data_IF_505195297490
#
_entry.id   IF_505195297490
#
_cell.length_a   1.000
_cell.length_b   1.000
_cell.length_c   1.000
_cell.angle_alpha   90.00
_cell.angle_beta   90.00
_cell.angle_gamma   90.00
#
_symmetry.space_group_name_H-M   'P 1'
#
loop_
_entity.id
_entity.type
_entity.pdbx_description
1 polymer ?
#
# COMPACT_ATOMS: atom_id res chain seq x y z
N UNK A 1 -8.96 -5.96 4.73
CA UNK A 1 -7.87 -4.91 5.11
C UNK A 1 -7.04 -5.72 6.00
N UNK A 2 -5.47 -5.46 5.41
CA UNK A 2 -4.42 -5.61 6.13
C UNK A 2 -4.41 -5.32 7.41
N UNK A 3 -3.47 -5.78 8.34
CA UNK A 3 -2.58 -5.16 9.51
C UNK A 3 -2.06 -3.60 9.46
N UNK A 4 -1.03 -3.65 8.34
CA UNK A 4 -0.74 -2.78 7.02
C UNK A 4 -1.46 -1.18 7.23
N UNK A 5 -2.29 -1.56 6.51
CA UNK A 5 -3.70 -0.56 6.06
C UNK A 5 -4.28 -0.05 7.62
N UNK A 6 -4.28 -0.83 8.61
CA UNK A 6 -4.76 -0.61 9.80
C UNK A 6 -3.68 0.47 10.10
N UNK A 7 -2.76 0.21 10.68
CA UNK A 7 -1.66 1.30 11.19
C UNK A 7 -1.67 2.18 10.64
N UNK A 8 -1.74 2.62 9.05
CA UNK A 8 -1.60 3.43 8.90
C UNK A 8 -3.14 4.62 8.83
N UNK A 9 -3.87 3.94 9.24
CA UNK A 9 -5.38 4.49 9.30
C UNK A 9 -5.24 5.23 10.87
N UNK A 10 -4.72 4.12 11.96
CA UNK A 10 -4.27 4.79 12.80
C UNK A 10 -3.12 6.07 13.05
N UNK A 11 -2.24 6.27 11.96
CA UNK A 11 -1.52 7.09 12.23
C UNK A 11 -1.69 8.36 11.61
N UNK A 12 -2.88 8.31 10.35
CA UNK A 12 -4.17 9.41 10.00
C UNK A 12 -4.59 9.72 10.83
N UNK A 13 -5.36 9.23 11.84
CA UNK A 13 -6.01 9.33 13.42
C UNK A 13 -5.31 9.86 14.42
N UNK A 14 -3.82 9.74 14.26
CA UNK A 14 -3.10 10.11 15.49
C UNK A 14 -2.92 11.65 14.80
N UNK A 15 -2.50 11.78 13.81
CA UNK A 15 -2.45 13.43 13.15
C UNK A 15 -3.39 14.09 13.27
N UNK A 16 -4.33 13.67 12.97
CA UNK A 16 -5.80 14.57 13.52
C UNK A 16 -6.06 14.72 15.11
N UNK A 17 -5.92 14.08 15.97
CA UNK A 17 -5.70 13.91 17.13
C UNK A 17 -4.53 15.14 17.96
N UNK A 18 -3.70 15.26 17.69
CA UNK A 18 -2.50 16.20 17.57
C UNK A 18 -2.97 17.43 17.01
N UNK A 19 -4.04 17.52 15.83
CA UNK A 19 -4.33 18.37 15.64
C UNK A 19 -5.51 19.54 16.34
N UNK A 20 -6.39 18.46 16.92
CA UNK A 20 -7.38 18.68 17.96
C UNK A 20 -6.99 20.07 18.99
N UNK A 21 -5.29 19.31 19.58
CA UNK A 21 -4.74 19.82 20.69
C UNK A 21 -4.11 21.15 20.03
N UNK A 22 -3.63 21.39 18.86
CA UNK A 22 -3.16 22.43 18.71
C UNK A 22 -3.79 23.30 17.29
N UNK A 23 -4.49 23.40 17.48
CA UNK A 23 -5.80 24.84 16.90
C UNK A 23 -4.99 25.24 15.54
N UNK A 24 -3.86 26.01 16.44
CA UNK A 24 -2.73 26.72 15.35
C UNK A 24 -2.11 26.14 14.10
N UNK A 25 -2.02 25.36 14.34
CA UNK A 25 -1.25 24.15 13.19
C UNK A 25 -2.17 23.40 12.17
N UNK A 26 -1.49 23.83 10.96
CA UNK A 26 -2.57 22.92 9.86
C UNK A 26 -1.77 21.54 9.48
N UNK A 27 -2.60 20.44 9.19
CA UNK A 27 -1.78 19.22 9.19
C UNK A 27 -2.49 19.10 8.13
N UNK A 28 -1.71 17.91 7.20
CA UNK A 28 -2.13 17.67 6.15
C UNK A 28 -1.76 16.31 5.83
N UNK A 29 -1.97 14.99 5.27
CA UNK A 29 -1.82 13.87 5.26
C UNK A 29 -1.38 13.73 3.95
N UNK A 30 -0.59 12.67 3.15
CA UNK A 30 -0.64 12.51 1.84
C UNK A 30 -0.71 11.08 1.80
N UNK A 31 -1.28 10.40 0.76
CA UNK A 31 -1.26 8.67 0.53
C UNK A 31 -0.94 8.99 -0.55
N UNK A 32 0.19 7.99 -0.31
CA UNK A 32 0.85 7.12 -1.90
C UNK A 32 0.14 6.00 -2.45
N UNK A 33 0.04 6.35 -3.91
CA UNK A 33 -0.19 5.11 -4.60
C UNK A 33 1.78 4.39 -4.37
N UNK A 34 1.88 3.22 -5.56
CA UNK A 34 3.32 2.79 -5.21
C UNK A 34 3.95 3.76 -6.05
N UNK A 35 4.79 4.22 -5.45
CA UNK A 35 6.09 4.92 -5.74
C UNK A 35 7.03 4.13 -6.49
N UNK A 36 7.54 4.25 -7.98
CA UNK A 36 8.05 3.21 -9.07
C UNK A 36 9.78 3.57 -8.41
N UNK A 37 9.96 1.95 -8.30
CA UNK A 37 11.67 1.71 -7.73
C UNK A 37 12.25 2.43 -6.59
N UNK A 38 11.15 3.03 -5.60
CA UNK A 38 11.65 3.29 -4.15
C UNK A 38 11.97 2.56 -3.74
N UNK A 39 12.88 2.40 -2.67
CA UNK A 39 13.56 1.25 -1.93
C UNK A 39 12.54 0.83 -1.80
N UNK A 40 12.39 -0.38 -1.49
CA UNK A 40 11.85 -1.58 -0.92
C UNK A 40 10.04 -1.88 -1.37
N UNK A 41 10.63 -1.20 -3.04
CA UNK A 41 9.41 -1.18 -3.94
C UNK A 41 9.58 -2.46 -4.34
N UNK A 42 8.05 -3.13 -5.07
CA UNK A 42 7.78 -4.40 -5.44
C UNK A 42 8.60 -4.24 -6.71
N UNK A 43 8.59 -2.97 -7.62
CA UNK A 43 9.44 -2.79 -8.79
C UNK A 43 11.03 -2.76 -8.73
N UNK A 44 11.79 -2.40 -7.94
CA UNK A 44 12.96 -2.55 -7.42
C UNK A 44 13.16 -3.80 -6.49
N UNK A 45 12.52 -4.40 -6.29
CA UNK A 45 12.83 -5.44 -5.98
C UNK A 45 12.96 -6.75 -7.00
N UNK A 46 12.06 -6.61 -8.15
CA UNK A 46 12.05 -7.35 -9.10
C UNK A 46 13.30 -7.07 -10.26
N UNK A 47 13.44 -5.98 -10.40
CA UNK A 47 14.30 -5.10 -10.82
C UNK A 47 16.00 -5.69 -10.43
N UNK A 48 16.20 -5.45 -8.85
CA UNK A 48 17.30 -6.16 -8.33
C UNK A 48 17.48 -7.66 -8.49
N UNK A 49 16.86 -8.31 -8.29
CA UNK A 49 16.25 -9.82 -8.38
C UNK A 49 16.66 -10.27 -9.97
N UNK A 50 16.24 -9.42 -10.84
CA UNK A 50 16.74 -10.30 -12.12
C UNK A 50 17.98 -9.77 -12.93
N UNK A 51 18.64 -8.45 -11.76
CA UNK A 51 20.30 -8.57 -11.78
C UNK A 51 20.96 -9.91 -10.90
N UNK A 52 20.58 -9.89 -9.98
CA UNK A 52 21.28 -10.72 -9.24
C UNK A 52 21.10 -12.57 -9.23
N UNK A 53 19.76 -12.45 -9.45
CA UNK A 53 19.73 -13.96 -10.21
C UNK A 53 18.99 -14.18 -8.86
N UNK A 54 18.70 -15.65 -9.12
CA UNK A 54 17.90 -16.56 -7.84
C UNK A 54 16.72 -16.94 -7.99
N UNK A 55 16.00 -17.27 -6.81
CA UNK A 55 14.41 -17.80 -7.19
C UNK A 55 13.31 -17.02 -6.21
N UNK A 56 12.77 -16.08 -6.98
CA UNK A 56 11.24 -15.49 -6.41
C UNK A 56 9.94 -15.88 -6.97
N UNK A 57 8.94 -15.23 -6.40
CA UNK A 57 7.87 -15.14 -6.25
C UNK A 57 7.25 -14.00 -7.19
N UNK A 58 6.04 -14.27 -7.83
CA UNK A 58 5.58 -12.74 -8.20
C UNK A 58 4.17 -13.30 -8.22
N UNK A 59 3.23 -12.24 -7.64
CA UNK A 59 1.63 -12.60 -7.83
C UNK A 59 0.90 -12.85 -9.21
N UNK A 60 0.35 -13.28 -9.60
CA UNK A 60 -0.67 -13.27 -10.79
C UNK A 60 -2.27 -12.85 -10.66
N UNK A 61 -2.42 -11.75 -11.55
CA UNK A 61 -3.87 -10.83 -11.15
C UNK A 61 -3.18 -10.00 -10.46
N UNK A 62 -2.66 -9.32 -9.88
CA UNK A 62 -2.52 -8.55 -9.60
C UNK A 62 -1.58 -6.90 -10.24
N UNK A 63 -2.67 -6.03 -9.65
CA UNK A 63 -2.60 -4.75 -10.35
C UNK A 63 -2.43 -3.94 -9.19
N UNK A 64 -1.09 -2.99 -9.42
CA UNK A 64 -1.28 -2.04 -8.51
C UNK A 64 -1.13 -0.57 -9.35
N UNK A 65 -1.20 0.51 -8.95
CA UNK A 65 -0.82 2.04 -9.21
C UNK A 65 0.02 2.68 -9.04
N UNK A 66 0.73 3.12 -9.75
CA UNK A 66 2.17 4.09 -9.69
C UNK A 66 2.55 5.20 -10.13
N UNK A 67 3.16 5.97 -9.13
CA UNK A 67 3.51 7.04 -9.55
C UNK A 67 5.24 7.31 -9.25
N UNK A 68 5.46 8.36 -9.86
CA UNK A 68 7.33 8.45 -10.21
C UNK A 68 7.24 9.37 -8.66
N UNK A 69 8.90 9.00 -8.68
CA UNK A 69 9.23 10.39 -7.41
C UNK A 69 8.74 11.81 -7.77
N UNK A 70 8.70 12.10 -8.98
CA UNK A 70 8.58 13.51 -9.10
C UNK A 70 7.16 13.97 -9.11
N UNK A 71 6.28 13.02 -9.15
CA UNK A 71 4.62 12.85 -8.79
C UNK A 71 4.25 13.15 -7.77
N UNK A 72 5.17 12.02 -6.62
CA UNK A 72 4.80 12.13 -5.39
C UNK A 72 5.82 13.23 -4.71
N UNK A 73 6.53 13.81 -5.25
CA UNK A 73 7.40 15.27 -4.47
C UNK A 73 6.40 16.08 -4.59
N UNK A 74 5.69 16.36 -6.01
CA UNK A 74 5.01 17.34 -6.35
C UNK A 74 3.26 17.31 -5.68
N UNK A 75 2.32 16.08 -5.59
CA UNK A 75 1.77 15.72 -4.35
C UNK A 75 1.95 16.35 -3.21
N UNK A 76 3.15 16.35 -2.35
CA UNK A 76 3.55 16.56 -1.21
C UNK A 76 3.21 17.80 -1.56
N UNK A 77 4.02 18.90 -2.20
CA UNK A 77 4.06 20.13 -2.71
C UNK A 77 2.19 21.04 -2.98
N UNK A 78 1.81 20.07 -3.26
CA UNK A 78 0.55 20.49 -3.64
C UNK A 78 -0.51 20.44 -2.35
N UNK A 79 0.24 19.58 -1.57
CA UNK A 79 -0.67 18.97 0.14
C UNK A 79 -0.45 20.67 1.02
N UNK A 80 0.49 21.26 1.00
CA UNK A 80 0.34 22.73 1.37
C UNK A 80 -0.17 23.58 1.28
N UNK A 81 -1.30 23.79 -0.23
CA UNK A 81 -2.48 24.51 -0.41
C UNK A 81 -3.28 24.78 0.16
N UNK A 82 -4.15 25.95 0.38
CA UNK A 82 -5.11 26.12 1.22
C UNK A 82 -5.85 25.25 1.26
N UNK A 83 -6.59 24.37 0.08
CA UNK A 83 -7.70 23.87 -0.19
C UNK A 83 -7.99 22.29 0.53
N UNK A 84 -6.14 21.99 0.62
CA UNK A 84 -5.45 21.04 1.06
C UNK A 84 -5.71 20.52 2.85
N UNK A 85 -5.51 22.00 3.59
CA UNK A 85 -5.45 22.07 4.81
C UNK A 85 -6.57 21.26 5.85
N UNK A 86 -5.42 20.55 6.82
CA UNK A 86 -6.46 19.59 7.63
C UNK A 86 -7.19 18.53 6.76
N UNK A 87 -7.19 17.85 5.98
CA UNK A 87 -7.20 16.69 4.94
C UNK A 87 -6.31 15.74 4.35
N UNK A 88 -6.78 14.81 3.90
CA UNK A 88 -5.94 13.67 3.20
C UNK A 88 -6.27 13.98 2.22
N UNK A 89 -4.52 13.99 1.03
CA UNK A 89 -3.93 14.43 -0.28
C UNK A 89 -4.41 12.89 -0.24
N UNK A 90 -4.88 12.49 -1.88
CA UNK A 90 -4.41 11.28 -3.06
C UNK A 90 -4.03 11.70 -4.10
N UNK A 91 -3.19 11.28 -5.12
CA UNK A 91 -3.37 11.58 -6.46
C UNK A 91 -4.90 11.12 -6.92
N UNK A 92 -5.04 11.48 -8.48
CA UNK A 92 -6.72 11.22 -8.64
C UNK A 92 -6.11 10.02 -9.44
N UNK A 93 -6.92 8.89 -9.39
CA UNK A 93 -6.71 7.92 -9.99
C UNK A 93 -7.14 8.02 -11.33
N UNK A 94 -8.07 9.35 -12.35
CA UNK A 94 -7.97 9.16 -13.44
C UNK A 94 -6.97 9.96 -13.91
N UNK A 95 -5.99 10.61 -13.84
CA UNK A 95 -5.13 11.07 -14.07
C UNK A 95 -3.70 10.11 -13.46
N UNK A 96 -3.95 9.23 -12.60
CA UNK A 96 -2.43 8.54 -12.78
C UNK A 96 -2.65 7.25 -13.64
N UNK A 97 -2.38 7.08 -14.64
CA UNK A 97 -2.37 5.43 -15.37
C UNK A 97 -2.77 4.62 -14.84
N UNK A 98 -4.24 3.86 -15.85
CA UNK A 98 -4.53 2.67 -15.27
C UNK A 98 -3.55 1.68 -14.20
N UNK A 99 -4.59 0.98 -13.46
CA UNK A 99 -2.92 -0.17 -12.42
C UNK A 99 -3.15 -1.14 -13.21
N UNK A 100 -1.78 -1.07 -13.41
CA UNK A 100 -0.70 -1.92 -13.93
C UNK A 100 -0.45 -3.67 -13.47
N UNK A 101 -0.18 -4.41 -14.01
CA UNK A 101 -0.70 -5.89 -13.83
C UNK A 101 0.90 -6.01 -13.25
N UNK A 102 1.31 -6.47 -12.23
CA UNK A 102 2.66 -6.88 -11.81
C UNK A 102 3.69 -7.78 -12.54
N UNK A 103 2.57 -8.83 -13.15
CA UNK A 103 3.40 -9.96 -13.98
C UNK A 103 3.47 -9.29 -14.92
N UNK A 104 2.96 -8.33 -15.96
CA UNK A 104 3.26 -7.49 -17.29
C UNK A 104 4.45 -6.67 -17.11
N UNK A 105 4.28 -5.82 -15.63
CA UNK A 105 5.63 -5.03 -15.28
C UNK A 105 7.01 -5.98 -14.98
N UNK A 106 7.28 -6.98 -14.85
CA UNK A 106 8.22 -7.92 -14.77
C UNK A 106 8.68 -8.81 -15.98
N UNK A 107 7.37 -8.74 -17.11
CA UNK A 107 8.53 -9.47 -18.39
C UNK A 107 8.95 -8.01 -18.76
N UNK A 108 8.19 -7.01 -18.70
CA UNK A 108 9.16 -5.72 -19.43
C UNK A 108 10.17 -5.13 -18.72
N UNK A 109 10.34 -5.65 -17.52
CA UNK A 109 11.44 -5.22 -16.92
C UNK A 109 12.72 -6.24 -17.57
N UNK A 110 12.38 -7.83 -17.52
CA UNK A 110 13.15 -8.74 -18.18
C UNK A 110 13.63 -8.27 -19.71
N UNK A 111 12.19 -8.11 -20.57
CA UNK A 111 12.74 -7.36 -21.84
C UNK A 111 13.71 -6.45 -21.82
N UNK A 112 13.70 -5.41 -21.33
CA UNK A 112 14.69 -4.29 -20.83
C UNK A 112 16.15 -4.56 -20.28
N UNK A 113 16.20 -5.89 -19.85
CA UNK A 113 17.52 -5.83 -19.46
C UNK A 113 18.16 -7.01 -20.43
N UNK A 114 17.39 -7.63 -21.59
CA UNK A 114 18.04 -8.42 -22.78
C UNK A 114 17.81 -9.82 -21.85
N UNK A 115 17.30 -10.02 -20.72
CA UNK A 115 17.22 -11.52 -20.22
C UNK A 115 15.93 -12.72 -20.97
N UNK A 116 17.10 -13.14 -21.83
CA UNK A 116 16.65 -14.12 -22.57
C UNK A 116 15.81 -15.14 -21.30
N UNK A 117 14.19 -15.56 -21.52
CA UNK A 117 13.86 -16.57 -20.62
C UNK A 117 12.83 -17.75 -21.31
N UNK A 118 12.58 -18.87 -21.01
CA UNK A 118 11.43 -20.04 -21.03
C UNK A 118 10.67 -19.80 -20.37
N UNK A 119 9.14 -19.82 -20.35
CA UNK A 119 8.00 -19.64 -19.90
C UNK A 119 7.32 -21.23 -19.91
N UNK A 120 6.97 -21.55 -18.47
CA UNK A 120 5.55 -22.20 -18.76
C UNK A 120 4.38 -21.71 -17.74
N UNK A 121 3.23 -22.71 -17.63
CA UNK A 121 2.16 -22.07 -17.06
C UNK A 121 2.27 -22.00 -15.10
N UNK A 122 3.55 -22.47 -14.82
CA UNK A 122 3.90 -22.22 -13.22
C UNK A 122 5.20 -21.13 -13.09
N UNK A 123 6.32 -20.97 -14.15
CA UNK A 123 6.95 -20.43 -13.67
C UNK A 123 7.55 -19.66 -14.78
N UNK A 124 8.52 -18.67 -15.23
CA UNK A 124 9.51 -18.57 -16.12
C UNK A 124 10.83 -18.66 -15.81
N UNK A 125 11.73 -19.21 -16.46
CA UNK A 125 13.32 -19.64 -16.14
C UNK A 125 14.16 -19.39 -17.20
N UNK A 126 15.10 -18.64 -16.81
CA UNK A 126 16.57 -18.19 -17.05
C UNK A 126 17.67 -18.59 -16.25
N UNK A 127 18.45 -18.16 -17.12
CA UNK A 127 20.04 -18.60 -16.84
C UNK A 127 20.34 -19.09 -15.37
N UNK A 128 19.71 -17.69 -14.78
CA UNK A 128 20.32 -17.50 -13.24
C UNK A 128 19.25 -16.70 -12.54
N UNK A 129 17.98 -16.90 -13.62
CA UNK A 129 16.51 -16.52 -12.51
C UNK A 129 15.30 -17.80 -12.48
N UNK A 130 14.59 -17.47 -12.00
CA UNK A 130 13.75 -18.37 -11.06
C UNK A 130 12.68 -18.13 -10.75
N UNK A 131 11.54 -17.22 -11.52
CA UNK A 131 10.31 -16.33 -11.53
C UNK A 131 9.10 -17.79 -11.18
N UNK A 132 8.51 -18.13 -10.20
CA UNK A 132 7.25 -18.57 -9.70
C UNK A 132 5.97 -17.61 -9.55
N UNK A 133 4.82 -18.35 -10.41
CA UNK A 133 3.40 -18.13 -10.73
C UNK A 133 2.78 -17.64 -8.89
N UNK A 134 2.59 -16.94 -8.37
CA UNK A 134 1.82 -16.96 -7.17
C UNK A 134 0.18 -17.00 -7.15
N UNK A 135 -0.21 -17.88 -7.34
CA UNK A 135 -2.12 -17.70 -7.90
C UNK A 135 -2.58 -17.52 -6.33
N UNK A 136 -2.44 -17.83 -5.40
CA UNK A 136 -2.76 -17.59 -4.29
C UNK A 136 -2.28 -16.00 -3.47
N UNK A 137 -3.28 -15.22 -3.28
CA UNK A 137 -3.01 -13.72 -2.90
C UNK A 137 -2.61 -14.47 -1.73
N UNK A 138 -1.48 -13.05 -0.68
CA UNK A 138 -1.47 -13.70 0.65
C UNK A 138 -2.00 -12.75 1.27
N UNK A 139 -2.57 -13.33 2.62
CA UNK A 139 -3.40 -12.54 3.57
C UNK A 139 -3.48 -11.29 3.74
N UNK A 140 -4.16 -10.32 3.44
CA UNK A 140 -4.55 -9.05 3.26
C UNK A 140 -4.17 -8.59 1.46
N UNK A 141 -3.65 -9.28 1.01
CA UNK A 141 -3.08 -8.94 -0.51
C UNK A 141 -4.41 -8.60 -1.28
N UNK A 142 -4.72 -7.15 -1.93
CA UNK A 142 -6.34 -7.16 -3.03
C UNK A 142 -5.63 -7.48 -4.37
N UNK A 143 -6.04 -7.82 -5.16
CA UNK A 143 -5.90 -7.54 -6.55
C UNK A 143 -5.61 -6.53 -7.16
N UNK A 144 -6.73 -5.45 -6.99
CA UNK A 144 -6.61 -4.16 -7.20
C UNK A 144 -6.73 -3.35 -5.98
N UNK A 145 -5.70 -2.30 -5.50
CA UNK A 145 -6.04 -1.64 -4.27
C UNK A 145 -6.34 -0.51 -4.48
N UNK A 146 -7.34 -0.33 -3.41
CA UNK A 146 -8.62 1.02 -3.03
C UNK A 146 -8.09 1.91 -2.85
N UNK A 147 -7.94 3.20 -3.17
CA UNK A 147 -7.88 3.96 -2.67
C UNK A 147 -8.05 5.13 -1.74
N UNK A 148 -9.51 5.05 -2.01
CA UNK A 148 -10.25 5.71 -0.88
C UNK A 148 -11.32 4.22 -0.31
N UNK A 149 -11.83 4.94 0.43
CA UNK A 149 -12.86 3.60 1.35
C UNK A 149 -14.46 4.59 1.07
N UNK A 150 -14.89 3.39 1.24
CA UNK A 150 -16.82 3.65 0.92
C UNK A 150 -17.00 4.88 2.41
N UNK A 151 -16.55 4.74 3.31
CA UNK A 151 -16.98 5.70 4.33
C UNK A 151 -16.51 7.06 4.45
N UNK A 152 -15.74 7.18 3.18
CA UNK A 152 -14.77 8.53 3.24
C UNK A 152 -15.04 9.73 2.20
N UNK A 153 -16.04 10.59 2.59
CA UNK A 153 -16.12 11.66 1.53
C UNK A 153 -15.30 12.50 0.79
N UNK A 154 -15.30 12.35 -0.13
CA UNK A 154 -14.04 13.27 -0.85
C UNK A 154 -14.53 13.91 -1.87
N UNK A 155 -13.48 15.27 -2.55
CA UNK A 155 -13.62 16.25 -3.82
C UNK A 155 -13.00 15.32 -4.60
N UNK A 156 -12.87 15.40 -5.96
CA UNK A 156 -12.11 15.08 -7.09
C UNK A 156 -11.65 16.59 -7.34
N UNK A 157 -10.27 16.63 -7.71
CA UNK A 157 -9.61 17.61 -8.38
C UNK A 157 -9.05 16.89 -9.64
N UNK A 158 -8.49 18.38 -10.64
CA UNK A 158 -7.90 17.82 -11.64
C UNK A 158 -7.11 16.48 -11.50
N UNK A 159 -6.30 16.85 -10.68
CA UNK A 159 -4.29 16.12 -10.35
C UNK A 159 -4.55 15.63 -8.90
N UNK A 160 -5.90 15.64 -7.92
CA UNK A 160 -6.33 15.27 -6.71
C UNK A 160 -7.38 14.92 -6.06
N UNK A 161 -7.18 13.71 -5.04
CA UNK A 161 -8.64 13.83 -4.95
C UNK A 161 -8.07 14.28 -3.51
N UNK A 162 -8.85 14.68 -2.35
CA UNK A 162 -8.98 15.21 -1.30
C UNK A 162 -9.84 14.96 -0.24
N UNK A 163 -9.73 13.94 0.43
CA UNK A 163 -10.49 13.52 1.83
C UNK A 163 -11.01 14.54 2.99
N UNK A 164 -12.34 14.73 2.47
CA UNK A 164 -12.80 15.74 3.43
C UNK A 164 -12.83 14.63 4.78
N UNK A 165 -11.99 15.22 5.51
CA UNK A 165 -11.79 14.36 7.20
C UNK A 165 -13.19 14.90 8.08
N UNK A 166 -14.01 14.60 7.84
CA UNK A 166 -14.94 14.26 9.04
C UNK A 166 -14.63 12.92 10.12
N UNK A 167 -13.39 13.29 10.90
CA UNK A 167 -12.99 12.04 11.46
C UNK A 167 -13.95 12.10 12.99
N UNK A 168 -14.64 10.79 12.57
CA UNK A 168 -15.06 10.18 13.86
C UNK A 168 -14.01 9.96 14.92
N UNK A 169 -13.81 10.63 16.29
CA UNK A 169 -13.87 10.38 17.53
C UNK A 169 -13.63 9.03 17.62
N UNK A 170 -12.24 8.65 17.18
CA UNK A 170 -11.81 7.54 17.71
C UNK A 170 -12.09 7.32 19.58
N UNK A 171 -13.59 6.77 19.93
CA UNK A 171 -13.61 6.70 21.35
C UNK A 171 -12.56 6.24 21.56
N UNK A 172 -11.81 6.57 22.90
CA UNK A 172 -10.73 6.05 23.54
C UNK A 172 -9.47 5.71 23.03
N UNK A 173 -9.24 6.32 21.92
CA UNK A 173 -7.84 6.57 20.91
C UNK A 173 -6.48 6.69 22.20
N UNK A 174 -6.68 7.04 23.64
CA UNK A 174 -5.62 6.70 24.54
C UNK A 174 -5.80 5.32 24.79
N UNK A 175 -6.86 4.42 25.09
CA UNK A 175 -6.81 3.51 25.59
C UNK A 175 -6.28 2.81 24.64
N UNK A 176 -6.59 2.96 23.11
CA UNK A 176 -6.33 1.92 21.77
C UNK A 176 -4.46 1.68 22.14
N UNK A 177 -3.95 3.63 21.91
CA UNK A 177 -2.63 3.38 22.23
C UNK A 177 -1.66 2.76 23.39
N UNK A 178 -2.35 2.70 24.30
CA UNK A 178 -1.80 2.20 25.09
C UNK A 178 -1.67 0.35 25.87
N UNK A 179 -3.05 0.12 24.92
CA UNK A 179 -3.11 -1.73 24.64
C UNK A 179 -2.32 -1.81 23.35
N UNK A 180 -2.16 -1.02 22.52
CA UNK A 180 -0.48 -1.61 21.61
C UNK A 180 0.49 -1.76 22.06
N UNK A 181 0.75 -0.80 23.25
CA UNK A 181 1.83 -0.69 23.52
C UNK A 181 2.16 -2.23 24.70
N UNK A 182 0.89 -2.92 24.98
CA UNK A 182 1.40 -3.53 25.90
C UNK A 182 0.75 -5.17 25.09
N UNK A 183 0.53 -5.32 23.95
CA UNK A 183 1.04 -6.31 22.76
C UNK A 183 0.52 -7.93 23.12
N UNK A 184 -0.91 -8.27 22.82
CA UNK A 184 -0.66 -9.34 22.40
C UNK A 184 -1.37 -9.36 21.17
N UNK A 185 -1.03 -10.66 20.16
CA UNK A 185 -1.70 -10.72 18.73
C UNK A 185 -3.50 -10.58 18.81
N UNK A 186 -4.19 -11.12 19.52
CA UNK A 186 -5.36 -10.65 20.04
C UNK A 186 -5.67 -9.61 20.22
N UNK A 187 -5.27 -8.57 20.94
CA UNK A 187 -4.95 -7.64 21.00
C UNK A 187 -5.68 -6.43 20.07
N UNK A 188 -4.29 -7.02 19.47
CA UNK A 188 -4.37 -6.14 18.22
C UNK A 188 -5.28 -6.26 16.88
N UNK A 189 -5.82 -7.57 17.01
CA UNK A 189 -7.27 -7.64 16.14
C UNK A 189 -8.36 -7.00 16.33
N UNK A 190 -8.24 -7.12 18.11
CA UNK A 190 -9.53 -6.16 18.48
C UNK A 190 -9.63 -4.89 18.08
N UNK A 191 -8.04 -4.47 18.23
CA UNK A 191 -7.62 -2.69 17.94
C UNK A 191 -7.97 -2.69 16.66
N UNK A 192 -7.65 -3.39 15.93
CA UNK A 192 -8.13 -3.21 14.28
C UNK A 192 -9.67 -2.82 14.11
N UNK A 193 -9.96 -3.91 14.66
CA UNK A 193 -11.85 -3.77 14.31
C UNK A 193 -11.87 -2.57 14.68
N UNK A 194 -11.63 -2.00 15.68
CA UNK A 194 -12.18 -0.70 16.95
C UNK A 194 -11.96 0.47 15.65
N UNK A 195 -11.06 0.36 15.04
CA UNK A 195 -10.72 1.42 13.99
C UNK A 195 -11.67 1.19 12.77
N UNK A 196 -11.57 0.12 12.19
CA UNK A 196 -12.05 -0.65 11.10
C UNK A 196 -13.22 -1.91 11.33
N UNK A 197 -14.47 -1.02 11.00
CA UNK A 197 -15.27 -1.44 11.42
C UNK A 197 -15.87 -3.49 10.56
N UNK A 198 -15.36 -3.00 9.54
CA UNK A 198 -15.01 -3.79 8.59
C UNK A 198 -13.99 -4.97 8.24
N UNK A 199 -13.14 -4.52 9.17
CA UNK A 199 -11.58 -5.53 9.33
C UNK A 199 -12.13 -6.92 9.63
N UNK A 200 -11.72 -7.98 8.72
CA UNK A 200 -11.70 -9.36 8.66
C UNK A 200 -10.22 -9.66 8.79
N UNK A 201 -9.56 -10.34 10.02
CA UNK A 201 -8.41 -11.44 9.67
C UNK A 201 -8.74 -13.03 9.91
N UNK A 202 -8.56 -13.42 8.58
CA UNK A 202 -8.80 -14.86 8.55
C UNK A 202 -7.24 -15.44 9.03
N UNK A 203 -7.48 -16.51 9.56
CA UNK A 203 -6.57 -17.44 10.42
C UNK A 203 -5.87 -18.08 9.18
N UNK A 204 -5.28 -17.82 8.44
CA UNK A 204 -4.86 -18.57 7.20
C UNK A 204 -3.31 -19.28 7.66
N UNK A 205 -4.24 -20.80 8.27
CA UNK A 205 -3.02 -21.28 8.28
C UNK A 205 -1.68 -21.52 7.72
N UNK A 206 -0.62 -21.09 8.90
CA UNK A 206 0.62 -21.04 8.00
C UNK A 206 1.26 -21.77 6.68
N UNK A 207 1.03 -21.38 5.92
CA UNK A 207 1.63 -21.92 4.46
C UNK A 207 3.54 -22.05 5.18
N UNK A 208 3.41 -23.36 4.98
CA UNK A 208 4.76 -23.52 5.48
C UNK A 208 5.69 -22.86 4.44
N UNK A 209 6.58 -21.78 4.43
CA UNK A 209 6.96 -21.54 3.91
C UNK A 209 8.61 -23.08 3.74
N UNK A 210 8.85 -23.14 3.06
CA UNK A 210 10.02 -24.49 2.52
C UNK A 210 10.79 -23.81 3.43
N UNK A 211 11.89 -24.00 4.51
CA UNK A 211 13.00 -23.31 4.39
C UNK A 211 13.78 -24.09 3.61
N UNK A 212 14.53 -23.65 2.42
CA UNK A 212 15.65 -23.92 1.72
C UNK A 212 16.26 -22.77 1.62
N UNK A 213 17.15 -22.44 1.72
CA UNK A 213 18.43 -21.47 1.83
C UNK A 213 18.65 -22.02 0.29
#
# INVERSE_FOLDING_TARGET
TSLLGVSKKLMEHTLFEIKKKNKKKNICSVRFTNVSFSKGSILKSIYDRCIKGGTFGIPLNVKRYFITHEESASLCFKSLLNECRNNIVLPNPDQINHPKDIYELCLKILKKLNVKFKMNKESLNAKNIKIRFNKILTYGQKRIEDLTVNEEKYITLNDKIIIKTKFRRLNNYQKIIKKLKKNSLADTKKIAKSIYPSFKYENHKKVKLSKNV
#
